data_IF_311295709831
#
_entry.id   IF_311295709831
#
_cell.length_a   1.000
_cell.length_b   1.000
_cell.length_c   1.000
_cell.angle_alpha   90.00
_cell.angle_beta   90.00
_cell.angle_gamma   90.00
#
_symmetry.space_group_name_H-M   'P 1'
#
loop_
_entity.id
_entity.type
_entity.pdbx_description
1 polymer ?
#
# COMPACT_ATOMS: atom_id res chain seq x y z
N UNK A 1 21.49 30.41 -13.97
CA UNK A 1 20.34 30.14 -14.84
C UNK A 1 20.56 28.87 -15.49
N UNK A 2 21.25 29.11 -16.63
CA UNK A 2 21.67 28.33 -17.49
C UNK A 2 21.93 26.54 -17.28
N UNK A 3 22.78 26.55 -16.32
CA UNK A 3 23.20 25.62 -15.53
C UNK A 3 22.76 24.29 -14.71
N UNK A 4 21.37 25.46 -13.89
CA UNK A 4 20.09 24.77 -13.50
C UNK A 4 19.62 23.64 -14.70
N UNK A 5 19.22 24.62 -15.60
CA UNK A 5 18.56 23.71 -16.80
C UNK A 5 19.14 22.63 -17.28
N UNK A 6 20.84 22.71 -17.38
CA UNK A 6 21.25 21.41 -17.96
C UNK A 6 21.09 20.22 -17.44
N UNK A 7 21.06 20.92 -15.54
CA UNK A 7 20.76 19.65 -14.63
C UNK A 7 19.46 19.02 -14.67
N UNK A 8 18.35 20.09 -14.94
CA UNK A 8 17.25 19.49 -14.61
C UNK A 8 16.98 18.17 -15.81
N UNK A 9 17.74 18.84 -17.52
CA UNK A 9 17.34 17.87 -18.86
C UNK A 9 18.26 17.02 -18.41
N UNK A 10 19.55 16.74 -17.78
CA UNK A 10 20.13 15.63 -17.34
C UNK A 10 19.09 14.78 -16.48
N UNK A 11 18.73 15.04 -15.78
CA UNK A 11 17.74 14.56 -14.64
C UNK A 11 16.76 13.72 -15.02
N UNK A 12 16.02 14.62 -16.40
CA UNK A 12 15.13 14.00 -16.69
C UNK A 12 15.40 12.87 -17.70
N UNK A 13 16.58 13.15 -18.18
CA UNK A 13 17.22 12.12 -19.65
C UNK A 13 17.76 10.56 -18.80
N UNK A 14 17.86 10.39 -17.90
CA UNK A 14 18.56 9.71 -16.24
C UNK A 14 17.26 8.89 -15.99
N UNK A 15 15.69 9.80 -15.68
CA UNK A 15 14.69 9.27 -15.59
C UNK A 15 14.47 8.57 -16.66
N UNK A 16 14.18 8.56 -17.66
CA UNK A 16 13.58 8.50 -19.23
C UNK A 16 14.77 7.29 -19.55
N UNK A 17 16.03 6.92 -19.66
CA UNK A 17 16.51 5.98 -19.39
C UNK A 17 16.38 4.68 -18.61
N UNK A 18 16.27 4.98 -17.45
CA UNK A 18 15.75 3.88 -16.36
C UNK A 18 14.26 3.50 -16.56
N UNK A 19 13.33 4.55 -17.15
CA UNK A 19 11.89 3.73 -17.94
C UNK A 19 11.94 3.21 -19.26
N UNK A 20 12.95 3.43 -19.73
CA UNK A 20 13.11 2.39 -21.22
C UNK A 20 13.70 1.27 -20.78
N UNK A 21 14.44 1.11 -19.73
CA UNK A 21 15.21 -0.18 -19.43
C UNK A 21 14.08 -0.76 -18.80
N UNK A 22 13.22 -0.99 -18.15
CA UNK A 22 11.65 -1.27 -17.57
C UNK A 22 11.23 -1.74 -18.75
N UNK A 23 11.02 -0.87 -19.80
CA UNK A 23 10.11 -1.17 -20.45
C UNK A 23 10.44 -2.19 -21.64
N UNK A 24 11.97 -2.29 -21.76
CA UNK A 24 12.36 -3.39 -22.56
C UNK A 24 12.54 -4.41 -21.80
N UNK A 25 12.92 -4.91 -20.55
CA UNK A 25 12.71 -5.74 -19.50
C UNK A 25 11.35 -6.70 -19.99
N UNK A 26 10.49 -6.14 -19.95
CA UNK A 26 9.08 -6.18 -19.79
C UNK A 26 8.78 -6.41 -21.17
N UNK A 27 9.31 -6.28 -22.37
CA UNK A 27 8.76 -6.41 -23.55
C UNK A 27 9.88 -7.86 -24.39
N UNK A 28 11.04 -7.86 -23.64
CA UNK A 28 11.74 -9.24 -23.91
C UNK A 28 11.34 -10.17 -23.04
N UNK A 29 10.72 -10.19 -21.75
CA UNK A 29 9.57 -11.15 -20.95
C UNK A 29 8.67 -11.29 -22.12
N UNK A 30 7.83 -10.63 -22.85
CA UNK A 30 6.47 -10.40 -23.76
C UNK A 30 7.19 -11.35 -25.12
N UNK A 31 7.81 -11.04 -25.73
CA UNK A 31 8.27 -11.51 -26.64
C UNK A 31 9.36 -12.73 -26.66
N UNK A 32 9.31 -13.65 -25.62
CA UNK A 32 10.12 -15.07 -25.15
C UNK A 32 8.40 -15.74 -25.16
N UNK A 33 7.40 -15.13 -24.98
CA UNK A 33 6.29 -16.05 -24.74
C UNK A 33 5.25 -16.65 -25.66
N UNK A 34 6.17 -15.72 -26.90
CA UNK A 34 4.88 -15.53 -27.72
C UNK A 34 5.64 -16.05 -29.14
N UNK A 35 7.01 -17.05 -28.65
CA UNK A 35 7.63 -18.02 -29.62
C UNK A 35 7.54 -19.33 -29.82
N UNK A 36 6.12 -19.94 -28.77
CA UNK A 36 6.11 -21.35 -29.10
C UNK A 36 4.76 -21.10 -30.21
N UNK A 37 5.25 -21.81 -31.24
CA UNK A 37 4.69 -22.80 -32.31
C UNK A 37 4.25 -23.81 -32.00
N UNK A 38 3.24 -24.21 -31.95
CA UNK A 38 2.11 -25.58 -31.50
C UNK A 38 2.59 -25.99 -32.74
N UNK A 39 3.73 -26.96 -32.91
CA UNK A 39 3.22 -28.49 -33.67
C UNK A 39 2.54 -29.50 -33.66
N UNK A 40 1.53 -29.39 -34.62
CA UNK A 40 0.74 -30.81 -34.31
C UNK A 40 1.50 -31.60 -34.12
N UNK A 41 1.45 -32.65 -33.04
CA UNK A 41 1.73 -34.16 -33.70
C UNK A 41 0.40 -35.01 -33.18
N UNK A 42 -0.85 -35.52 -33.55
CA UNK A 42 -1.50 -36.50 -33.43
C UNK A 42 -0.59 -37.71 -33.27
N UNK A 43 -0.62 -38.46 -31.75
CA UNK A 43 0.38 -39.14 -31.48
C UNK A 43 -0.69 -40.13 -30.11
N UNK A 44 -1.39 -40.63 -30.53
CA UNK A 44 -2.49 -42.13 -29.75
C UNK A 44 -2.08 -42.12 -28.12
N UNK A 45 -3.37 -42.30 -27.59
CA UNK A 45 -3.10 -42.54 -26.31
C UNK A 45 -2.86 -41.73 -24.99
N UNK A 46 -3.81 -40.65 -24.78
CA UNK A 46 -3.78 -40.01 -23.45
C UNK A 46 -5.19 -39.55 -23.13
N UNK A 47 -5.75 -40.38 -21.66
CA UNK A 47 -6.49 -39.28 -21.55
C UNK A 47 -6.65 -38.11 -21.15
N UNK A 48 -7.32 -37.37 -21.99
CA UNK A 48 -7.42 -36.29 -21.72
C UNK A 48 -7.56 -35.50 -20.25
N UNK A 49 -6.58 -34.85 -19.79
CA UNK A 49 -6.87 -34.11 -18.30
C UNK A 49 -7.65 -32.86 -18.87
N UNK A 50 -8.95 -33.26 -18.72
CA UNK A 50 -9.95 -32.27 -18.22
C UNK A 50 -10.35 -31.56 -16.96
N UNK A 51 -9.04 -30.74 -16.87
CA UNK A 51 -9.22 -30.07 -15.43
C UNK A 51 -10.39 -28.52 -15.55
N UNK A 52 -11.19 -28.58 -15.17
CA UNK A 52 -11.68 -26.84 -14.93
C UNK A 52 -11.05 -25.63 -14.58
N UNK A 53 -10.74 -25.25 -15.17
CA UNK A 53 -10.16 -23.78 -14.38
C UNK A 53 -11.20 -22.25 -14.46
N UNK A 54 -10.85 -22.34 -13.36
CA UNK A 54 -11.63 -21.11 -13.56
C UNK A 54 -10.33 -19.60 -12.88
N UNK A 55 -10.11 -19.06 -14.07
CA UNK A 55 -9.35 -17.49 -14.17
C UNK A 55 -9.33 -16.74 -12.56
N UNK A 56 -8.19 -16.53 -12.25
CA UNK A 56 -7.65 -15.18 -10.91
C UNK A 56 -8.41 -13.97 -11.84
N UNK A 57 -9.11 -13.43 -10.37
CA UNK A 57 -10.22 -11.35 -10.65
C UNK A 57 -8.60 -10.78 -11.05
N UNK A 58 -7.30 -11.16 -10.71
CA UNK A 58 -6.49 -10.26 -11.38
C UNK A 58 -5.73 -9.94 -12.82
N UNK A 59 -6.08 -11.24 -13.35
CA UNK A 59 -5.50 -11.60 -14.58
C UNK A 59 -6.21 -10.70 -15.51
N UNK A 60 -7.07 -9.70 -15.54
CA UNK A 60 -8.00 -9.13 -16.04
C UNK A 60 -8.29 -8.28 -16.09
N UNK A 61 -7.44 -7.03 -14.98
CA UNK A 61 -7.54 -5.59 -14.37
C UNK A 61 -6.83 -4.78 -15.51
N UNK A 62 -8.25 -3.92 -16.03
CA UNK A 62 -8.13 -2.95 -16.96
C UNK A 62 -7.66 -1.23 -16.12
N UNK A 63 -6.80 -1.00 -16.33
CA UNK A 63 -6.54 0.66 -16.08
C UNK A 63 -7.22 1.74 -16.49
N UNK A 64 -7.32 2.78 -15.97
CA UNK A 64 -7.67 4.01 -16.63
C UNK A 64 -6.87 5.49 -15.90
N UNK A 65 -7.09 6.46 -16.84
CA UNK A 65 -5.84 7.30 -15.91
C UNK A 65 -7.27 8.16 -15.35
N UNK A 66 -7.08 8.67 -13.57
CA UNK A 66 -7.06 9.30 -13.33
C UNK A 66 -6.84 11.00 -13.32
N UNK A 67 -7.14 12.11 -13.90
CA UNK A 67 -6.83 13.51 -13.73
C UNK A 67 -7.65 14.20 -13.10
N UNK A 68 -7.36 15.31 -12.17
CA UNK A 68 -8.37 16.43 -11.85
C UNK A 68 -7.30 17.66 -11.72
N UNK A 69 -6.31 17.53 -12.81
CA UNK A 69 -5.46 19.07 -12.86
C UNK A 69 -4.54 19.14 -11.77
N UNK A 70 -4.22 18.72 -10.68
CA UNK A 70 -3.43 18.76 -9.59
C UNK A 70 -2.39 17.40 -9.60
N UNK A 71 -3.36 16.21 -9.83
CA UNK A 71 -3.04 15.12 -9.51
C UNK A 71 -3.33 14.41 -10.68
N UNK A 72 -2.13 13.23 -11.13
CA UNK A 72 -2.76 12.05 -11.99
C UNK A 72 -2.32 10.48 -11.88
N UNK A 73 -3.01 9.82 -11.85
CA UNK A 73 -2.52 8.25 -11.50
C UNK A 73 -3.52 7.46 -12.32
N UNK A 74 -2.85 6.10 -12.51
CA UNK A 74 -3.84 5.26 -13.09
C UNK A 74 -4.24 4.27 -11.94
N UNK A 75 -5.72 3.80 -12.31
CA UNK A 75 -6.70 3.17 -11.32
C UNK A 75 -6.80 2.28 -12.06
N UNK A 76 -7.52 0.72 -11.54
CA UNK A 76 -8.63 -0.18 -11.94
C UNK A 76 -9.88 0.39 -12.71
N UNK A 77 -10.06 0.20 -13.41
CA UNK A 77 -11.57 0.32 -14.43
C UNK A 77 -12.78 0.13 -13.27
N UNK A 78 -13.22 1.06 -13.19
CA UNK A 78 -14.64 0.86 -11.89
C UNK A 78 -14.35 1.80 -10.43
N UNK A 79 -12.77 1.83 -10.25
CA UNK A 79 -12.63 2.23 -9.12
C UNK A 79 -12.84 3.55 -8.82
N UNK A 80 -12.99 4.67 -7.96
CA UNK A 80 -13.19 5.86 -7.71
C UNK A 80 -11.89 6.10 -6.76
N UNK A 81 -11.14 7.63 -6.92
CA UNK A 81 -10.59 9.07 -6.30
C UNK A 81 -11.34 9.80 -5.53
N UNK A 82 -11.79 9.44 -3.95
CA UNK A 82 -11.97 10.90 -3.44
C UNK A 82 -10.61 11.30 -2.79
N UNK A 83 -10.66 13.00 -3.09
CA UNK A 83 -9.97 13.72 -2.30
C UNK A 83 -10.50 14.82 -1.75
N UNK A 84 -9.60 15.24 -0.61
CA UNK A 84 -9.58 16.12 0.25
C UNK A 84 -8.41 16.97 0.34
N UNK A 85 -8.77 18.23 1.21
CA UNK A 85 -7.96 19.09 1.50
C UNK A 85 -7.31 20.20 0.14
N UNK A 86 -6.58 21.17 0.51
CA UNK A 86 -5.68 21.58 -1.04
C UNK A 86 -4.11 21.45 -0.70
N UNK A 87 -3.02 21.21 -1.34
CA UNK A 87 -1.63 21.31 -1.38
C UNK A 87 -0.96 20.79 -0.02
N UNK A 88 -0.52 21.17 0.89
CA UNK A 88 0.21 21.03 2.32
C UNK A 88 -0.79 20.03 2.87
N UNK A 89 -2.28 19.99 2.77
CA UNK A 89 -3.56 19.21 3.47
C UNK A 89 -3.90 18.06 2.56
N UNK A 90 -3.27 17.58 1.43
CA UNK A 90 -4.07 16.80 0.49
C UNK A 90 -4.17 15.57 0.78
N UNK A 91 -4.94 14.89 0.54
CA UNK A 91 -4.98 13.61 0.71
C UNK A 91 -5.93 12.83 -0.70
N UNK A 92 -5.81 11.72 -0.49
CA UNK A 92 -6.12 11.01 -1.28
C UNK A 92 -6.35 9.34 -1.33
N UNK A 93 -7.72 8.91 -1.51
CA UNK A 93 -8.10 7.21 -1.34
C UNK A 93 -8.74 6.90 -2.46
N UNK A 94 -7.67 6.27 -3.26
CA UNK A 94 -7.97 5.60 -4.04
C UNK A 94 -8.46 3.96 -4.27
N UNK A 95 -10.07 3.85 -4.44
CA UNK A 95 -10.15 2.14 -3.70
C UNK A 95 -11.90 1.48 -4.79
N UNK A 96 -11.91 0.28 -4.66
CA UNK A 96 -13.01 -0.26 -5.37
C UNK A 96 -14.41 0.21 -4.46
N UNK A 97 -15.47 0.20 -4.90
CA UNK A 97 -16.45 1.49 -4.55
C UNK A 97 -17.43 -0.15 -3.90
N UNK A 98 -17.27 -1.31 -4.36
CA UNK A 98 -17.67 -2.65 -4.42
C UNK A 98 -16.88 -3.38 -3.04
N UNK A 99 -15.75 -3.16 -2.98
CA UNK A 99 -15.00 -3.58 -1.91
C UNK A 99 -14.14 -3.03 -1.60
N UNK A 100 -14.19 -1.95 -0.34
CA UNK A 100 -13.35 -0.42 -0.25
C UNK A 100 -12.42 -1.02 0.35
N UNK A 101 -12.22 -2.24 0.93
CA UNK A 101 -11.06 -2.79 1.70
C UNK A 101 -10.00 -2.88 0.80
N UNK A 102 -10.03 -2.67 -0.40
CA UNK A 102 -8.42 -2.72 -1.71
C UNK A 102 -8.92 -1.02 -1.98
N UNK A 103 -7.66 -0.56 -1.43
CA UNK A 103 -7.30 0.85 -1.60
C UNK A 103 -6.22 1.49 -1.33
N UNK A 104 -5.70 2.20 -2.14
CA UNK A 104 -4.49 3.32 -2.01
C UNK A 104 -4.79 3.85 -1.23
N UNK A 105 -4.31 4.85 0.08
CA UNK A 105 -4.61 5.87 0.62
C UNK A 105 -2.95 7.05 0.65
N UNK A 106 -3.06 8.07 0.53
CA UNK A 106 -2.26 8.91 0.73
C UNK A 106 -2.79 10.50 1.77
N UNK A 107 -2.15 10.94 2.44
CA UNK A 107 -2.04 12.18 2.65
C UNK A 107 -0.70 12.92 3.21
N UNK A 108 -0.21 14.03 2.41
CA UNK A 108 0.99 14.52 3.06
C UNK A 108 1.18 14.73 4.15
N UNK A 109 0.06 15.68 4.76
CA UNK A 109 0.60 15.99 5.74
C UNK A 109 -0.80 16.15 6.71
N UNK A 110 -0.63 15.73 8.20
CA UNK A 110 -1.65 16.27 9.22
C UNK A 110 -0.62 16.82 10.80
N UNK A 111 -1.17 17.69 11.21
CA UNK A 111 -0.69 19.14 12.24
C UNK A 111 -1.23 19.11 13.31
N UNK A 112 -1.12 19.18 14.56
CA UNK A 112 -1.43 19.36 15.78
C UNK A 112 -1.61 18.55 16.46
N UNK A 113 -0.95 16.84 16.36
CA UNK A 113 -0.85 16.23 17.58
C UNK A 113 -0.84 16.60 18.86
N UNK A 114 -1.47 16.02 20.01
CA UNK A 114 -1.02 16.33 21.05
C UNK A 114 0.16 15.34 21.87
N UNK A 115 1.01 15.25 22.32
CA UNK A 115 1.92 14.61 22.52
C UNK A 115 1.92 13.56 24.05
N UNK A 116 1.15 13.98 24.72
CA UNK A 116 0.58 13.69 25.59
C UNK A 116 -1.18 13.59 26.37
N UNK A 117 -1.81 12.77 27.24
CA UNK A 117 -2.99 13.27 27.54
C UNK A 117 -2.96 14.37 28.53
N UNK A 118 -1.78 14.66 29.04
CA UNK A 118 -1.98 15.97 29.93
C UNK A 118 -1.75 16.50 29.22
N UNK A 119 -1.21 16.95 27.89
CA UNK A 119 -1.08 18.09 27.12
C UNK A 119 -2.30 18.26 26.71
N UNK A 120 -2.93 17.13 25.80
CA UNK A 120 -4.58 17.62 25.62
C UNK A 120 -5.32 18.03 26.73
N UNK A 121 -5.46 17.70 27.95
CA UNK A 121 -6.27 18.00 28.61
C UNK A 121 -5.65 19.71 29.50
N UNK A 122 -4.44 19.83 28.94
CA UNK A 122 -4.12 21.47 29.50
C UNK A 122 -4.85 22.47 28.64
N UNK A 123 -4.85 22.03 26.74
CA UNK A 123 -5.63 22.24 26.02
C UNK A 123 -6.72 22.44 26.07
N UNK A 124 -7.17 21.66 26.01
CA UNK A 124 -8.90 21.50 26.96
C UNK A 124 -9.89 22.50 27.97
N UNK A 125 -8.53 22.62 28.70
CA UNK A 125 -8.90 23.50 30.07
C UNK A 125 -8.90 24.82 29.86
N UNK A 126 -7.49 25.18 29.30
CA UNK A 126 -7.10 26.75 28.79
C UNK A 126 -7.48 26.98 27.82
N UNK A 127 -7.82 26.30 26.63
CA UNK A 127 -7.94 26.68 25.09
C UNK A 127 -9.10 26.26 24.72
N UNK A 128 -10.18 25.44 25.34
CA UNK A 128 -11.24 24.86 25.34
C UNK A 128 -11.62 24.76 23.74
N UNK A 129 -11.83 26.19 22.62
CA UNK A 129 -12.18 26.33 21.36
C UNK A 129 -10.97 26.27 20.73
N UNK A 130 -9.73 25.95 20.69
CA UNK A 130 -9.03 25.69 19.57
C UNK A 130 -8.96 24.09 19.14
N UNK A 131 -8.56 23.83 17.99
CA UNK A 131 -8.86 23.03 17.54
C UNK A 131 -7.80 21.78 17.71
N UNK A 132 -6.19 22.33 18.49
CA UNK A 132 -5.66 21.24 19.52
C UNK A 132 -6.37 20.73 20.66
N UNK A 133 -7.50 21.21 21.45
CA UNK A 133 -7.95 21.11 22.63
C UNK A 133 -8.86 19.32 21.71
N UNK A 134 -9.08 19.80 20.77
CA UNK A 134 -9.84 18.07 19.73
C UNK A 134 -8.87 17.10 19.14
N UNK A 135 -8.09 17.54 19.04
CA UNK A 135 -6.54 16.49 18.49
C UNK A 135 -6.15 15.44 18.76
N UNK A 136 -6.25 14.26 18.42
CA UNK A 136 -5.47 13.30 19.25
C UNK A 136 -4.38 13.58 19.40
N UNK A 137 -4.04 12.27 20.44
CA UNK A 137 -2.95 11.96 21.27
C UNK A 137 -1.58 10.99 21.03
N UNK A 138 -1.08 11.36 19.97
CA UNK A 138 0.04 10.58 19.62
C UNK A 138 1.35 10.44 20.86
N UNK A 139 1.21 9.18 21.59
CA UNK A 139 1.76 8.84 22.85
C UNK A 139 3.37 8.10 22.81
N UNK A 140 2.96 7.50 21.81
CA UNK A 140 3.99 6.62 21.12
C UNK A 140 4.26 7.28 19.47
N UNK A 141 5.71 8.43 19.78
CA UNK A 141 6.38 9.41 18.11
C UNK A 141 6.14 8.21 17.34
N UNK A 142 5.88 7.10 16.84
CA UNK A 142 6.58 6.14 16.27
C UNK A 142 4.84 6.19 15.13
N UNK A 143 5.23 4.82 13.72
CA UNK A 143 4.55 5.07 12.81
C UNK A 143 3.73 3.94 12.87
N UNK A 144 3.90 3.13 14.26
CA UNK A 144 2.77 2.47 14.74
C UNK A 144 1.75 3.02 15.40
N UNK A 145 2.23 4.03 16.47
CA UNK A 145 1.91 5.08 17.18
C UNK A 145 0.93 5.77 16.92
N UNK A 146 1.19 6.41 15.78
CA UNK A 146 0.04 6.88 15.00
C UNK A 146 -0.93 6.37 14.01
N UNK A 147 -0.46 5.24 13.92
CA UNK A 147 -1.69 4.20 12.88
C UNK A 147 -2.70 3.95 14.08
N UNK A 148 -2.47 3.31 15.59
CA UNK A 148 -3.07 2.95 16.51
C UNK A 148 -4.19 4.39 16.65
N UNK A 149 -4.29 5.18 16.91
CA UNK A 149 -5.16 6.32 16.49
C UNK A 149 -5.49 6.92 15.37
N UNK A 150 -5.14 6.51 14.39
CA UNK A 150 -5.64 6.77 13.13
C UNK A 150 -7.14 6.97 13.13
N UNK A 151 -8.35 5.91 13.75
CA UNK A 151 -9.86 5.92 13.45
C UNK A 151 -9.96 7.17 14.38
N UNK A 152 -9.67 8.06 15.21
CA UNK A 152 -10.02 9.58 15.83
C UNK A 152 -9.62 10.57 14.95
N UNK A 153 -8.95 10.18 13.99
CA UNK A 153 -8.95 11.19 12.66
C UNK A 153 -10.21 11.53 12.41
N UNK A 154 -11.09 10.18 11.86
CA UNK A 154 -12.33 10.13 11.29
C UNK A 154 -13.42 10.97 12.23
N UNK A 155 -13.54 11.19 13.10
CA UNK A 155 -14.49 12.11 14.13
C UNK A 155 -14.24 13.47 13.57
N UNK A 156 -12.81 13.64 13.61
CA UNK A 156 -12.57 15.42 13.86
C UNK A 156 -12.52 15.67 11.80
N UNK A 157 -12.32 14.46 10.99
CA UNK A 157 -11.52 14.85 9.43
C UNK A 157 -12.77 14.47 8.27
N UNK A 158 -13.32 13.54 8.42
CA UNK A 158 -14.57 13.17 8.38
C UNK A 158 -15.62 14.30 7.35
N UNK A 159 -15.86 14.87 6.22
CA UNK A 159 -16.64 15.34 5.14
C UNK A 159 -18.02 14.30 4.62
N UNK A 160 -18.97 14.98 4.24
CA UNK A 160 -20.14 14.35 3.52
C UNK A 160 -19.24 13.60 2.15
N UNK A 161 -18.17 14.23 2.18
CA UNK A 161 -17.77 13.78 0.52
C UNK A 161 -16.28 12.86 0.34
N UNK A 162 -15.77 12.96 1.56
CA UNK A 162 -14.37 12.47 2.08
C UNK A 162 -15.02 11.53 3.30
N UNK A 163 -14.48 10.26 3.13
CA UNK A 163 -14.20 9.48 4.70
C UNK A 163 -12.86 8.78 4.41
N UNK A 164 -12.79 9.16 5.81
CA UNK A 164 -11.54 8.31 5.40
C UNK A 164 -11.48 6.86 5.99
N UNK A 165 -10.37 5.87 6.22
CA UNK A 165 -10.37 4.55 5.77
C UNK A 165 -10.47 4.30 7.41
N UNK A 166 -11.02 2.96 7.88
CA UNK A 166 -11.49 2.51 9.12
C UNK A 166 -10.18 1.69 9.24
N UNK A 167 -8.83 1.17 10.53
CA UNK A 167 -8.21 1.02 10.48
C UNK A 167 -8.32 0.11 12.56
N UNK A 168 -9.47 -0.45 12.44
CA UNK A 168 -9.99 -0.45 13.55
C UNK A 168 -8.67 -2.07 14.29
N UNK A 169 -8.24 -2.37 15.48
CA UNK A 169 -7.44 -3.42 16.02
C UNK A 169 -6.20 -3.27 15.19
N UNK A 170 -5.87 -1.93 15.22
CA UNK A 170 -4.32 -2.17 14.27
C UNK A 170 -2.83 -2.90 15.17
N UNK A 171 -2.54 -3.72 14.57
CA UNK A 171 -1.90 -4.58 14.77
C UNK A 171 -0.63 -4.81 13.90
N UNK A 172 0.49 -4.60 14.10
CA UNK A 172 1.85 -4.25 13.55
C UNK A 172 2.46 -5.84 13.48
N UNK A 173 2.47 -6.46 12.21
CA UNK A 173 2.56 -8.41 11.70
C UNK A 173 4.52 -8.31 12.01
N UNK A 174 4.47 -7.52 11.09
CA UNK A 174 6.61 -6.66 10.86
C UNK A 174 6.76 -5.75 11.01
N UNK A 175 8.24 -5.03 11.14
CA UNK A 175 8.51 -4.18 10.14
C UNK A 175 9.29 -4.12 9.04
N UNK A 176 9.44 -3.72 8.24
CA UNK A 176 10.01 -4.07 6.92
C UNK A 176 11.06 -3.56 6.44
N UNK A 177 11.38 -2.01 7.64
CA UNK A 177 12.33 -1.22 7.71
C UNK A 177 12.16 0.29 7.72
N UNK A 178 12.90 0.79 8.04
CA UNK A 178 12.58 2.82 7.72
C UNK A 178 11.97 3.39 6.30
N UNK A 179 11.15 3.85 6.55
CA UNK A 179 11.05 4.78 5.28
C UNK A 179 11.77 5.75 5.00
N UNK A 180 11.51 6.86 4.17
CA UNK A 180 12.79 7.23 3.43
C UNK A 180 12.86 8.37 3.67
N UNK A 181 12.14 9.24 4.51
CA UNK A 181 12.18 10.17 5.57
C UNK A 181 11.73 10.56 6.92
N UNK A 182 12.22 9.14 7.18
CA UNK A 182 11.79 8.83 8.90
C UNK A 182 10.71 7.95 8.85
N UNK A 183 10.34 7.56 10.05
CA UNK A 183 9.38 6.71 10.48
C UNK A 183 10.21 4.60 9.59
N UNK A 184 8.56 4.38 9.97
CA UNK A 184 8.72 2.84 10.05
C UNK A 184 8.12 2.42 8.23
N UNK A 185 8.52 1.19 7.73
CA UNK A 185 7.55 0.69 7.06
C UNK A 185 6.39 -0.42 7.44
N UNK A 186 5.67 -0.88 7.84
CA UNK A 186 4.94 -1.58 8.56
C UNK A 186 3.85 -2.55 7.81
N UNK A 187 3.86 -4.09 7.93
CA UNK A 187 2.86 -4.61 7.18
C UNK A 187 2.44 -5.05 8.90
N UNK A 188 0.89 -5.01 8.41
CA UNK A 188 0.19 -4.56 9.60
C UNK A 188 -0.92 -5.51 9.47
N UNK A 189 -2.01 -5.90 10.35
CA UNK A 189 -3.36 -6.46 10.41
C UNK A 189 -4.31 -5.46 11.10
N UNK A 190 -5.79 -5.18 10.56
CA UNK A 190 -6.61 -4.69 10.95
C UNK A 190 -7.86 -4.60 10.82
N UNK A 191 -9.47 -4.25 11.41
CA UNK A 191 -10.50 -4.55 10.54
C UNK A 191 -11.10 -3.56 10.16
N UNK A 192 -11.23 -4.20 8.95
CA UNK A 192 -12.29 -2.44 7.99
C UNK A 192 -13.25 -2.31 8.84
N UNK A 193 -14.05 -0.99 8.00
CA UNK A 193 -15.39 -0.73 8.43
C UNK A 193 -16.83 -1.36 8.60
N UNK A 194 -16.49 -2.51 8.12
CA UNK A 194 -17.42 -3.49 8.06
C UNK A 194 -17.37 -4.76 9.31
N UNK A 195 -15.95 -4.56 9.93
CA UNK A 195 -14.79 -5.80 10.98
C UNK A 195 -14.54 -6.76 10.45
N UNK A 196 -14.21 -6.90 9.14
CA UNK A 196 -13.49 -8.02 8.66
C UNK A 196 -12.45 -7.57 8.78
N UNK A 197 -11.58 -8.95 8.97
CA UNK A 197 -10.35 -8.75 8.92
C UNK A 197 -9.50 -8.76 7.53
N UNK A 198 -8.54 -7.27 7.64
CA UNK A 198 -7.32 -7.07 6.86
C UNK A 198 -6.07 -7.03 6.43
N UNK A 199 -5.01 -6.67 5.62
CA UNK A 199 -3.72 -6.39 6.12
C UNK A 199 -3.57 -5.32 4.97
N UNK A 200 -1.86 -4.67 5.54
CA UNK A 200 -1.40 -3.77 4.29
C UNK A 200 -0.17 -3.43 4.79
N UNK A 201 0.27 -2.53 3.95
CA UNK A 201 1.58 -2.25 4.02
C UNK A 201 1.17 -0.80 4.44
N UNK A 202 1.80 -0.03 5.53
CA UNK A 202 1.73 1.16 6.10
C UNK A 202 3.05 1.70 6.40
N UNK A 203 3.19 3.19 6.07
CA UNK A 203 4.46 4.20 6.32
C UNK A 203 3.45 5.63 6.94
N UNK A 204 4.35 6.50 7.54
CA UNK A 204 4.09 7.72 8.50
C UNK A 204 5.53 8.17 9.12
N UNK A 205 5.69 9.19 8.84
CA UNK A 205 6.79 10.15 9.66
C UNK A 205 5.84 10.78 10.24
N UNK A 206 6.27 10.64 11.94
CA UNK A 206 5.52 11.34 13.39
C UNK A 206 6.83 12.32 13.60
N UNK A 207 6.64 13.78 13.38
CA UNK A 207 7.81 14.41 13.18
C UNK A 207 7.63 15.44 14.77
N UNK A 208 8.37 15.10 15.51
CA UNK A 208 8.13 16.94 17.00
C UNK A 208 8.66 18.25 16.43
N UNK A 209 7.84 18.54 16.22
CA UNK A 209 7.78 19.87 15.72
C UNK A 209 8.21 20.91 16.75
N UNK A 210 8.60 20.52 17.78
CA UNK A 210 9.59 21.00 19.22
C UNK A 210 9.08 21.11 20.47
N UNK A 211 9.60 21.40 21.32
CA UNK A 211 9.00 21.66 22.71
C UNK A 211 8.33 22.56 23.29
N UNK A 212 7.60 23.22 23.79
CA UNK A 212 6.61 24.23 24.85
C UNK A 212 6.40 23.86 26.19
N UNK A 213 7.14 23.47 27.21
CA UNK A 213 6.91 23.52 28.59
C UNK A 213 6.25 24.63 29.62
N UNK A 214 5.16 24.06 30.10
CA UNK A 214 4.16 24.98 31.19
C UNK A 214 3.96 23.98 32.26
N UNK A 215 3.64 24.48 33.23
CA UNK A 215 3.21 23.93 34.45
C UNK A 215 1.88 23.53 34.22
N UNK A 216 1.26 21.94 35.07
CA UNK A 216 0.53 21.19 34.74
C UNK A 216 -0.63 22.42 34.76
N UNK A 217 -0.52 23.37 36.19
CA UNK A 217 -1.21 24.00 36.44
C UNK A 217 -0.83 25.41 36.26
N UNK A 218 -1.39 26.27 36.01
CA UNK A 218 -0.85 27.41 35.31
C UNK A 218 0.32 28.22 36.21
N UNK A 219 0.16 27.97 37.21
CA UNK A 219 1.11 28.48 38.60
C UNK A 219 2.12 27.16 39.35
N UNK A 220 1.93 26.44 39.07
CA UNK A 220 2.55 25.09 39.54
C UNK A 220 2.18 23.64 39.36
N UNK A 221 3.44 23.02 39.61
CA UNK A 221 2.74 21.16 39.25
C UNK A 221 4.00 20.98 38.33
N UNK A 222 3.83 19.83 37.97
CA UNK A 222 4.46 18.97 36.92
C UNK A 222 4.69 19.34 35.65
N UNK A 223 5.77 19.77 34.89
CA UNK A 223 6.16 20.44 33.63
C UNK A 223 5.47 19.49 32.70
N UNK A 224 4.77 20.12 31.76
CA UNK A 224 4.16 18.88 30.35
C UNK A 224 4.86 20.33 29.14
N UNK A 225 4.64 19.14 28.30
CA UNK A 225 5.39 19.72 26.94
C UNK A 225 3.57 19.94 26.32
N UNK A 226 3.57 21.07 25.96
CA UNK A 226 2.24 21.45 25.21
C UNK A 226 2.43 21.84 23.52
N UNK A 227 3.84 21.23 23.15
CA UNK A 227 3.78 21.69 21.83
C UNK A 227 3.00 20.71 21.42
N UNK A 228 3.31 20.23 19.92
CA UNK A 228 2.67 19.14 18.59
C UNK A 228 3.34 18.54 17.63
N UNK A 229 2.99 17.32 17.74
CA UNK A 229 3.33 16.16 16.73
C UNK A 229 2.98 16.93 15.71
N UNK A 230 3.71 16.84 14.38
CA UNK A 230 2.97 16.54 13.04
C UNK A 230 3.35 14.95 12.43
N UNK A 231 2.38 14.83 11.22
CA UNK A 231 2.64 13.58 10.57
C UNK A 231 2.64 13.74 9.39
N UNK A 232 3.84 13.30 8.55
CA UNK A 232 4.18 13.42 7.30
C UNK A 232 4.02 12.01 6.44
N UNK A 233 3.78 12.48 4.70
CA UNK A 233 3.65 11.44 4.10
C UNK A 233 2.78 10.04 4.82
N UNK A 234 1.73 10.48 5.31
CA UNK A 234 1.08 9.20 5.37
C UNK A 234 0.38 8.61 4.21
N UNK A 235 0.94 6.98 3.70
CA UNK A 235 0.59 6.16 2.81
C UNK A 235 0.60 4.69 3.03
N UNK A 236 -0.48 3.98 2.85
CA UNK A 236 -0.80 2.85 2.43
C UNK A 236 -1.78 2.12 1.16
N UNK A 237 -1.36 0.89 1.57
CA UNK A 237 -2.06 -0.08 0.87
C UNK A 237 -2.79 -1.01 1.32
N UNK A 238 -4.59 -1.84 1.11
CA UNK A 238 -4.81 -2.20 1.94
C UNK A 238 -5.16 -3.61 1.15
N UNK A 239 -5.87 -4.55 1.58
CA UNK A 239 -6.91 -5.80 1.15
C UNK A 239 -7.60 -6.50 1.89
N UNK A 240 -8.26 -7.14 1.86
CA UNK A 240 -8.99 -8.31 2.73
C UNK A 240 -7.64 -9.20 3.03
N UNK A 241 -7.62 -9.61 4.31
CA UNK A 241 -6.84 -10.54 5.07
C UNK A 241 -6.37 -11.52 4.00
N UNK A 242 -5.64 -12.16 3.49
CA UNK A 242 -4.54 -13.37 2.56
C UNK A 242 -4.83 -12.54 1.19
N UNK A 243 -4.92 -11.53 1.06
CA UNK A 243 -5.44 -11.26 -0.69
C UNK A 243 -4.41 -10.01 -0.96
N UNK A 244 -3.88 -9.50 -0.06
CA UNK A 244 -2.87 -8.45 -0.13
C UNK A 244 -1.93 -8.91 -1.45
N UNK A 245 -1.50 -9.91 -1.36
CA UNK A 245 -0.31 -10.72 -2.10
C UNK A 245 -1.01 -10.68 -3.83
N UNK A 246 -2.21 -10.94 -3.80
CA UNK A 246 -2.53 -11.29 -5.39
C UNK A 246 -3.02 -9.86 -5.69
N UNK A 247 -2.91 -9.02 -5.07
CA UNK A 247 -3.27 -7.66 -5.02
C UNK A 247 -2.40 -6.96 -5.24
N UNK A 248 -1.05 -6.72 -4.93
CA UNK A 248 0.15 -6.09 -4.35
C UNK A 248 0.37 -5.35 -5.45
N UNK A 249 0.51 -5.95 -7.01
CA UNK A 249 0.80 -5.44 -7.87
C UNK A 249 0.21 -4.50 -8.79
N UNK A 250 -1.32 -4.53 -8.30
CA UNK A 250 -2.66 -3.54 -8.60
C UNK A 250 -2.00 -2.11 -8.18
N UNK A 251 -1.84 -2.52 -6.56
CA UNK A 251 -1.85 -1.31 -5.75
C UNK A 251 -0.56 -0.69 -5.71
N UNK A 252 0.61 -1.42 -6.05
CA UNK A 252 1.81 -0.46 -6.70
C UNK A 252 1.79 -0.12 -8.12
N UNK A 253 0.82 -0.67 -8.64
CA UNK A 253 0.88 0.18 -9.67
C UNK A 253 -0.16 1.58 -9.85
N UNK A 254 -1.07 1.52 -8.75
CA UNK A 254 -1.44 2.20 -8.39
C UNK A 254 -0.57 3.71 -7.59
N UNK A 255 0.04 3.33 -6.26
CA UNK A 255 0.93 4.18 -5.66
C UNK A 255 2.23 5.02 -6.45
N UNK A 256 2.77 3.62 -7.29
CA UNK A 256 3.92 4.69 -8.44
C UNK A 256 3.20 5.18 -9.61
N UNK A 257 2.16 4.79 -9.86
CA UNK A 257 1.67 6.20 -10.99
C UNK A 257 0.93 7.38 -10.60
N UNK A 258 1.13 7.88 -9.09
CA UNK A 258 0.63 9.22 -8.68
C UNK A 258 1.66 10.14 -9.43
N UNK A 259 1.37 11.45 -9.96
CA UNK A 259 2.40 12.32 -10.63
C UNK A 259 1.45 13.62 -9.68
N UNK A 260 2.01 14.75 -9.17
CA UNK A 260 1.67 15.80 -9.20
C UNK A 260 1.66 16.90 -10.19
N UNK A 261 1.15 17.89 -10.48
CA UNK A 261 1.09 18.95 -11.32
C UNK A 261 2.11 19.95 -10.96
N UNK A 262 2.95 20.98 -11.86
CA UNK A 262 3.57 21.89 -11.47
C UNK A 262 2.37 23.20 -11.16
N UNK A 263 1.34 23.03 -10.68
CA UNK A 263 0.46 23.92 -10.08
C UNK A 263 0.22 22.87 -8.62
N UNK A 264 0.44 21.74 -8.51
CA UNK A 264 0.05 21.17 -7.13
C UNK A 264 1.74 21.69 -6.37
N UNK A 265 2.85 21.50 -7.18
CA UNK A 265 4.26 21.40 -6.61
C UNK A 265 4.21 23.55 -5.96
N UNK A 266 3.80 23.97 -7.14
CA UNK A 266 3.81 25.75 -6.79
C UNK A 266 2.27 26.04 -5.66
N UNK A 267 1.68 25.14 -5.58
CA UNK A 267 0.87 25.88 -4.28
C UNK A 267 1.74 25.59 -3.47
N UNK A 268 1.94 24.10 -3.31
CA UNK A 268 2.76 23.74 -1.90
C UNK A 268 3.90 24.82 -1.57
N UNK A 269 4.75 24.79 -2.47
CA UNK A 269 6.02 25.74 -2.41
C UNK A 269 5.50 27.40 -1.76
N UNK A 270 4.37 28.04 -1.85
CA UNK A 270 3.69 28.89 -2.00
C UNK A 270 3.70 28.52 -0.61
N UNK A 271 2.79 28.01 0.06
CA UNK A 271 2.39 28.10 1.45
C UNK A 271 3.37 27.54 1.91
N UNK A 272 4.15 26.45 2.10
CA UNK A 272 5.27 25.97 3.04
C UNK A 272 6.78 25.78 2.27
N UNK A 273 7.71 26.70 1.90
CA UNK A 273 9.10 26.43 1.31
C UNK A 273 9.76 25.35 1.34
N UNK A 274 9.39 25.12 3.13
CA UNK A 274 10.05 23.65 3.77
C UNK A 274 10.06 22.33 3.38
N UNK A 275 8.39 21.84 2.98
CA UNK A 275 7.95 20.59 2.74
C UNK A 275 7.93 20.46 1.47
N UNK A 276 8.55 21.76 0.25
CA UNK A 276 9.00 21.06 -1.15
C UNK A 276 9.88 20.42 -1.25
N UNK A 277 10.41 19.86 -0.56
CA UNK A 277 11.62 18.75 0.09
C UNK A 277 11.23 17.49 -0.04
N UNK A 278 10.19 17.63 0.60
CA UNK A 278 9.12 16.01 0.38
C UNK A 278 8.47 15.31 -0.53
N UNK A 279 8.16 16.09 -1.25
CA UNK A 279 7.66 16.39 -2.63
C UNK A 279 8.20 15.37 -3.46
N UNK A 280 9.24 16.10 -3.98
CA UNK A 280 10.51 14.97 -5.21
C UNK A 280 10.49 14.03 -4.42
N UNK A 281 10.15 13.94 -3.51
CA UNK A 281 10.58 12.35 -2.92
C UNK A 281 9.52 11.70 -2.57
N UNK A 282 8.22 12.32 -2.15
CA UNK A 282 7.22 11.22 -2.70
C UNK A 282 7.38 10.12 -3.47
N UNK A 283 7.99 10.64 -4.71
CA UNK A 283 8.04 9.09 -5.82
C UNK A 283 8.84 8.56 -5.29
N UNK A 284 9.90 9.03 -4.95
CA UNK A 284 10.78 7.49 -4.37
C UNK A 284 11.14 7.14 -3.43
N UNK A 285 9.81 7.85 -2.11
CA UNK A 285 8.96 6.61 -1.03
C UNK A 285 8.09 5.86 -2.17
N UNK A 286 7.67 5.86 -3.05
CA UNK A 286 6.76 5.25 -3.44
C UNK A 286 7.37 4.38 -4.59
N UNK A 287 8.22 4.38 -5.30
CA UNK A 287 9.47 3.70 -5.92
C UNK A 287 10.39 2.78 -4.44
N UNK A 288 10.46 3.60 -3.75
CA UNK A 288 11.20 2.41 -2.48
C UNK A 288 10.83 1.37 -1.33
N UNK A 289 9.18 2.04 -1.31
CA UNK A 289 8.66 1.27 -0.61
C UNK A 289 8.06 -0.13 -1.50
N UNK A 290 7.50 0.30 -2.86
CA UNK A 290 7.84 -1.27 -4.27
C UNK A 290 8.71 -1.64 -3.86
N UNK A 291 10.25 -1.38 -4.31
CA UNK A 291 11.27 -2.41 -3.70
C UNK A 291 11.19 -3.05 -2.49
N UNK A 292 11.80 -2.06 -1.32
CA UNK A 292 11.85 -2.63 -0.53
C UNK A 292 10.46 -3.94 0.07
N UNK A 293 9.11 -3.62 -0.31
CA UNK A 293 7.86 -4.65 -0.17
C UNK A 293 8.58 -5.73 -1.27
N UNK A 294 8.95 -5.51 -2.58
CA UNK A 294 9.14 -6.54 -3.30
C UNK A 294 10.08 -6.68 -2.69
N UNK A 295 11.37 -6.62 -2.39
CA UNK A 295 12.63 -7.15 -2.12
C UNK A 295 12.28 -8.23 -0.61
N UNK A 296 11.60 -7.31 0.26
CA UNK A 296 11.37 -7.85 1.60
C UNK A 296 10.32 -9.17 1.41
N UNK A 297 9.63 -9.22 0.75
CA UNK A 297 8.86 -10.01 0.34
C UNK A 297 8.85 -11.50 -0.38
N UNK A 298 10.51 -10.92 -1.18
CA UNK A 298 11.06 -11.86 -2.06
C UNK A 298 11.95 -12.69 -0.99
N UNK A 299 12.66 -11.93 0.16
CA UNK A 299 13.23 -12.48 1.28
C UNK A 299 13.00 -13.11 2.27
N UNK A 300 11.83 -12.45 2.73
CA UNK A 300 11.32 -12.80 4.20
C UNK A 300 10.05 -13.56 4.09
N UNK A 301 9.38 -13.17 3.34
CA UNK A 301 7.78 -13.33 3.39
C UNK A 301 7.04 -14.97 3.06
N UNK A 302 8.76 -15.44 2.20
CA UNK A 302 8.28 -17.08 2.06
C UNK A 302 8.68 -17.81 3.07
N UNK A 303 9.20 -18.16 3.68
CA UNK A 303 8.81 -18.89 5.32
C UNK A 303 7.34 -18.58 5.82
N UNK A 304 7.04 -17.66 6.22
CA UNK A 304 5.91 -17.28 7.23
C UNK A 304 4.59 -16.82 6.30
N UNK A 305 4.76 -16.64 5.44
CA UNK A 305 3.45 -16.53 4.56
C UNK A 305 3.24 -17.89 3.78
N UNK A 306 3.92 -18.40 3.14
CA UNK A 306 4.05 -19.72 2.99
C UNK A 306 3.30 -20.55 3.76
N UNK A 307 3.57 -20.47 5.62
CA UNK A 307 3.05 -21.34 6.44
C UNK A 307 1.78 -20.77 6.49
N UNK A 308 1.49 -19.41 6.63
CA UNK A 308 0.49 -18.91 6.46
C UNK A 308 -0.47 -19.48 5.49
N UNK A 309 0.07 -19.17 4.26
CA UNK A 309 -1.09 -19.42 3.27
C UNK A 309 -0.94 -21.24 3.06
N UNK A 310 -0.42 -21.89 3.85
CA UNK A 310 -0.64 -23.45 3.89
C UNK A 310 -1.60 -23.46 4.70
N UNK A 311 -1.64 -22.90 5.72
CA UNK A 311 -2.69 -23.03 6.88
C UNK A 311 -3.57 -22.83 6.29
N UNK A 312 -4.12 -21.46 5.69
CA UNK A 312 -5.04 -21.19 5.32
C UNK A 312 -6.08 -22.30 4.15
N UNK A 313 -4.95 -22.55 3.29
CA UNK A 313 -5.76 -23.31 2.35
C UNK A 313 -5.74 -24.56 2.51
N UNK A 314 -5.37 -25.36 3.55
CA UNK A 314 -5.79 -25.98 4.44
C UNK A 314 -6.93 -26.05 4.90
N UNK A 315 -7.27 -25.18 5.61
CA UNK A 315 -8.26 -24.71 6.28
C UNK A 315 -9.67 -24.53 5.60
N UNK A 316 -9.47 -24.30 4.64
CA UNK A 316 -10.26 -23.95 3.39
C UNK A 316 -10.68 -25.05 2.35
N UNK A 317 -9.75 -26.37 2.85
CA UNK A 317 -9.74 -27.33 1.67
C UNK A 317 -9.36 -27.16 0.59
N UNK A 318 -8.21 -26.44 0.00
CA UNK A 318 -7.03 -26.53 -0.84
C UNK A 318 -5.91 -26.71 -0.80
N UNK A 319 -5.38 -27.46 -1.88
CA UNK A 319 -3.95 -27.38 -2.18
C UNK A 319 -3.75 -26.67 -3.08
N UNK A 320 -1.95 -26.14 -3.04
CA UNK A 320 -1.77 -25.80 -4.47
C UNK A 320 -1.16 -26.18 -5.29
N UNK A 321 -1.33 -26.46 -6.70
CA UNK A 321 -0.44 -27.00 -7.67
C UNK A 321 0.35 -26.37 -8.98
N UNK A 322 1.27 -26.62 -9.39
CA UNK A 322 1.52 -25.95 -10.57
C UNK A 322 1.27 -26.51 -12.16
N UNK A 323 0.95 -26.10 -13.17
CA UNK A 323 0.68 -26.29 -14.25
C UNK A 323 2.27 -26.91 -14.96
N UNK A 324 2.82 -27.60 -15.20
CA UNK A 324 4.46 -28.06 -15.94
C UNK A 324 4.43 -27.81 -17.09
N UNK A 325 3.14 -27.79 -18.12
CA UNK A 325 3.39 -26.99 -19.40
C UNK A 325 3.46 -25.15 -19.56
N UNK A 326 2.81 -24.39 -18.67
CA UNK A 326 2.09 -22.81 -18.30
C UNK A 326 2.88 -22.52 -17.33
N UNK A 327 3.68 -23.03 -16.64
CA UNK A 327 4.05 -22.54 -14.87
C UNK A 327 3.18 -21.76 -14.15
N UNK A 328 2.07 -21.70 -14.09
CA UNK A 328 1.22 -21.41 -13.59
C UNK A 328 0.60 -22.15 -12.20
N UNK A 329 0.34 -21.54 -11.25
CA UNK A 329 -0.08 -21.73 -10.15
C UNK A 329 -1.64 -21.91 -9.95
N UNK A 330 -2.26 -23.21 -9.24
CA UNK A 330 -3.83 -23.52 -9.45
C UNK A 330 -3.81 -23.29 -8.18
N UNK A 331 -5.65 -23.35 -7.38
CA UNK A 331 -6.05 -23.87 -6.70
C UNK A 331 -6.82 -25.22 -6.48
N UNK A 332 -6.53 -26.25 -5.96
CA UNK A 332 -7.26 -27.22 -5.85
C UNK A 332 -7.64 -27.74 -5.12
N UNK A 333 -9.20 -28.50 -4.82
CA UNK A 333 -9.42 -29.36 -3.79
C UNK A 333 -8.53 -30.22 -3.19
N UNK A 334 -8.44 -30.40 -1.80
CA UNK A 334 -7.56 -31.02 -1.01
C UNK A 334 -7.63 -32.86 -1.85
N UNK A 335 -6.41 -33.05 -1.91
CA UNK A 335 -6.09 -34.26 -1.77
C UNK A 335 -6.19 -34.54 -3.66
N UNK A 336 -6.02 -33.38 -4.46
CA UNK A 336 -6.37 -33.69 -6.07
C UNK A 336 -5.07 -34.21 -6.41
N UNK A 337 -3.76 -34.45 -6.28
CA UNK A 337 -2.43 -34.42 -6.47
C UNK A 337 -2.54 -36.33 -5.98
N UNK A 338 -2.89 -36.59 -5.16
CA UNK A 338 -3.71 -37.82 -4.63
C UNK A 338 -4.24 -38.80 -5.68
N UNK A 339 -5.65 -38.03 -6.64
CA UNK A 339 -6.42 -38.13 -6.83
C UNK A 339 -5.75 -38.63 -8.50
N UNK A 340 -5.13 -37.54 -8.94
CA UNK A 340 -4.84 -36.67 -10.26
C UNK A 340 -3.90 -37.97 -10.40
N UNK A 341 -4.46 -38.79 -11.55
CA UNK A 341 -3.00 -39.73 -12.12
C UNK A 341 -2.33 -39.00 -13.61
N UNK A 342 -2.76 -37.31 -13.63
CA UNK A 342 -1.50 -37.05 -15.25
C UNK A 342 -0.56 -36.79 -14.33
N UNK A 343 0.17 -36.29 -15.15
CA UNK A 343 1.83 -35.39 -15.49
C UNK A 343 1.73 -34.03 -15.48
N UNK A 344 0.61 -33.51 -15.82
CA UNK A 344 0.73 -32.39 -15.97
C UNK A 344 0.67 -31.11 -14.56
N UNK A 345 -0.13 -31.39 -13.66
CA UNK A 345 -0.42 -30.48 -12.41
C UNK A 345 0.27 -31.32 -11.43
N UNK A 346 1.34 -30.95 -10.63
CA UNK A 346 2.11 -31.49 -9.24
C UNK A 346 2.16 -30.14 -8.17
N UNK A 347 2.08 -30.76 -7.11
CA UNK A 347 2.05 -30.02 -6.25
C UNK A 347 3.39 -28.94 -5.79
N UNK A 348 2.74 -28.03 -5.28
CA UNK A 348 3.41 -26.49 -5.47
C UNK A 348 4.89 -26.95 -4.92
N UNK A 349 6.33 -26.40 -4.75
CA UNK A 349 7.34 -26.21 -3.88
C UNK A 349 7.49 -24.80 -2.92
N UNK A 350 8.01 -24.90 -2.13
CA UNK A 350 7.76 -23.43 -1.46
C UNK A 350 7.90 -22.22 -1.85
N UNK A 351 9.16 -22.23 -2.64
CA UNK A 351 9.20 -20.78 -3.79
C UNK A 351 8.10 -20.54 -4.66
N UNK A 352 7.45 -21.34 -5.11
CA UNK A 352 6.05 -21.20 -5.62
C UNK A 352 4.81 -20.35 -5.12
N UNK A 353 4.78 -20.51 -4.01
CA UNK A 353 3.99 -19.98 -2.90
C UNK A 353 3.84 -18.37 -3.06
N UNK A 354 5.05 -17.67 -3.78
CA UNK A 354 5.50 -16.48 -4.06
C UNK A 354 4.43 -16.28 -5.17
N UNK A 355 4.04 -16.77 -6.05
CA UNK A 355 3.71 -16.97 -7.48
C UNK A 355 1.92 -16.81 -7.14
N UNK A 356 1.60 -15.52 -7.69
CA UNK A 356 0.18 -15.51 -8.27
C UNK A 356 -0.82 -16.44 -8.40
N UNK A 357 -2.31 -16.75 -7.87
CA UNK A 357 -2.96 -17.52 -8.07
C UNK A 357 -3.52 -17.90 -9.31
N UNK A 358 -3.92 -18.34 -10.67
CA UNK A 358 -4.23 -18.11 -11.62
C UNK A 358 -5.45 -18.45 -11.95
N UNK A 359 -6.06 -19.58 -10.90
CA UNK A 359 -7.49 -19.74 -11.17
C UNK A 359 -7.49 -21.48 -9.93
N UNK A 360 -8.83 -21.58 -9.99
CA UNK A 360 -9.33 -22.57 -9.35
C UNK A 360 -9.47 -23.86 -10.30
N UNK A 361 -8.61 -25.09 -10.00
CA UNK A 361 -9.09 -26.57 -10.59
C UNK A 361 -10.97 -26.99 -10.08
N UNK A 362 -11.44 -27.02 -10.45
CA UNK A 362 -12.72 -27.74 -9.59
C UNK A 362 -13.05 -29.39 -9.35
N UNK A 363 -13.69 -29.71 -8.61
CA UNK A 363 -13.78 -31.31 -8.61
C UNK A 363 -14.47 -31.70 -9.50
#
# INVERSE_FOLDING_TARGET
MEENKKKNIKLIIIISVIILVFIVGAIMVRKNSNNISVGDNAGIFGKKDEVKIKESETKTIKYTDFDNGLIKMKIPQGWKVDVLGDYVHYTIKAYDPQRPTYQFFFNLKTEGYNKSKEAKAFQQRYYPGDLFAQAPVIEDETTEGFYKIFNELREINDTDTFKFPTLSDFTVVENLGAGVFGGDILRASFKDAEGRDAEGIFTAYVYDAGSYYVPENVFYGKQIDIYFLNVYDTMFITAPKDELINWQETLNIIASSLEFSDTFISGVKTQQDAEMKNFQSIRNICNQITDEIMDSWEKRSASFDIMSQKQSDATLGYERVYDTETNEVYKAYNGFTDDYDGERYKSITDDMYTKGISGYIEK
#
